data_IF_008493296728
#
_entry.id   IF_008493296728
#
_cell.length_a   1.000
_cell.length_b   1.000
_cell.length_c   1.000
_cell.angle_alpha   90.00
_cell.angle_beta   90.00
_cell.angle_gamma   90.00
#
_symmetry.space_group_name_H-M   'P 1'
#
loop_
_entity.id
_entity.type
_entity.pdbx_description
1 polymer ?
#
# COMPACT_ATOMS: atom_id res chain seq x y z
N UNK A 1 28.41 -14.50 -26.52
CA UNK A 1 28.62 -15.98 -26.20
C UNK A 1 28.07 -17.17 -25.98
N UNK A 2 26.83 -16.87 -25.81
CA UNK A 2 25.62 -17.98 -25.41
C UNK A 2 25.51 -18.34 -26.58
N UNK A 3 25.01 -17.70 -28.09
CA UNK A 3 24.61 -17.92 -29.20
C UNK A 3 25.45 -18.83 -29.89
N UNK A 4 26.70 -18.41 -29.71
CA UNK A 4 28.10 -18.83 -30.25
C UNK A 4 28.54 -20.12 -30.04
N UNK A 5 28.12 -20.87 -28.49
CA UNK A 5 28.41 -22.02 -28.31
C UNK A 5 27.75 -23.02 -28.22
N UNK A 6 26.08 -22.82 -28.55
CA UNK A 6 24.96 -23.85 -27.86
C UNK A 6 24.09 -23.48 -29.26
N UNK A 7 23.96 -22.70 -30.47
CA UNK A 7 22.91 -22.78 -31.49
C UNK A 7 21.77 -21.55 -30.92
N UNK A 8 21.58 -21.57 -29.63
CA UNK A 8 20.48 -21.28 -29.37
C UNK A 8 19.83 -19.78 -28.87
N UNK A 9 18.86 -19.49 -29.91
CA UNK A 9 18.41 -18.62 -29.50
C UNK A 9 17.99 -17.37 -28.89
N UNK A 10 18.49 -16.53 -27.51
CA UNK A 10 18.69 -16.10 -27.07
C UNK A 10 17.87 -14.54 -27.05
N UNK A 11 16.87 -14.38 -26.21
CA UNK A 11 16.04 -13.20 -26.45
C UNK A 11 16.51 -12.26 -24.86
N UNK A 12 17.09 -11.16 -24.58
CA UNK A 12 17.36 -10.43 -23.55
C UNK A 12 16.12 -9.29 -23.62
N UNK A 13 15.51 -9.51 -22.43
CA UNK A 13 14.44 -8.76 -21.92
C UNK A 13 15.05 -7.81 -20.51
N UNK A 14 15.22 -6.11 -20.78
CA UNK A 14 15.02 -5.75 -19.76
C UNK A 14 14.50 -5.99 -18.01
N UNK A 15 15.45 -6.38 -17.24
CA UNK A 15 14.78 -6.61 -15.91
C UNK A 15 13.58 -6.11 -15.51
N UNK A 16 12.49 -6.38 -14.91
CA UNK A 16 11.30 -5.68 -14.53
C UNK A 16 11.99 -5.11 -13.24
N UNK A 17 11.64 -3.88 -12.84
CA UNK A 17 12.27 -2.91 -11.31
C UNK A 17 11.14 -3.03 -10.47
N UNK A 18 11.52 -3.76 -9.38
CA UNK A 18 10.22 -4.04 -8.24
C UNK A 18 10.34 -2.68 -7.91
N UNK A 19 9.66 -1.81 -7.95
CA UNK A 19 8.84 -0.27 -7.66
C UNK A 19 7.87 -0.63 -6.82
N UNK A 20 8.28 -0.04 -4.94
CA UNK A 20 7.18 -0.06 -4.11
C UNK A 20 6.66 1.64 -4.45
N UNK A 21 5.59 1.76 -3.71
CA UNK A 21 4.97 3.00 -3.32
C UNK A 21 4.76 3.14 -2.11
N UNK A 22 4.85 4.53 -1.86
CA UNK A 22 4.89 5.31 -0.39
C UNK A 22 3.92 6.25 -0.19
N UNK A 23 4.13 6.66 0.54
CA UNK A 23 3.09 8.42 0.50
C UNK A 23 3.96 9.32 1.77
N UNK A 24 3.94 10.70 1.70
CA UNK A 24 4.85 11.58 2.28
C UNK A 24 3.77 12.70 3.22
N UNK A 25 2.64 12.25 3.46
CA UNK A 25 2.06 13.12 4.21
C UNK A 25 0.52 12.57 4.90
N UNK A 26 0.43 13.16 5.51
CA UNK A 26 -1.33 12.65 6.50
C UNK A 26 -2.23 13.21 5.33
N UNK A 27 -3.16 12.80 4.94
CA UNK A 27 -4.35 12.53 4.41
C UNK A 27 -5.32 11.95 4.79
N UNK A 28 -6.69 13.03 4.90
CA UNK A 28 -7.68 12.36 5.17
C UNK A 28 -8.98 12.26 4.45
N UNK A 29 -9.79 11.57 4.12
CA UNK A 29 -10.89 11.80 3.40
C UNK A 29 -12.08 10.88 3.71
N UNK A 30 -13.25 11.46 3.62
CA UNK A 30 -14.50 10.28 3.14
C UNK A 30 -14.99 9.83 2.09
N UNK A 31 -15.20 8.46 1.72
CA UNK A 31 -15.76 7.97 0.45
C UNK A 31 -16.61 7.62 1.26
N UNK A 32 -17.73 7.31 0.32
CA UNK A 32 -19.15 6.85 0.51
C UNK A 32 -19.66 6.07 -0.60
N UNK A 33 -19.48 4.93 -0.60
CA UNK A 33 -20.13 3.96 -1.29
C UNK A 33 -21.72 3.78 -1.39
N UNK A 34 -22.22 3.71 -2.35
CA UNK A 34 -23.99 3.88 -2.48
C UNK A 34 -24.29 2.99 -4.29
N UNK A 35 -25.20 2.18 -4.22
CA UNK A 35 -25.53 1.26 -5.37
C UNK A 35 -27.19 1.04 -5.14
N UNK A 36 -27.73 1.12 -6.03
CA UNK A 36 -29.04 0.82 -5.61
C UNK A 36 -29.79 0.18 -6.85
N UNK A 37 -29.06 -0.06 -7.60
CA UNK A 37 -29.03 -0.68 -9.41
C UNK A 37 -29.22 -2.51 -8.79
N UNK A 38 -30.69 -2.99 -9.38
CA UNK A 38 -30.77 -4.18 -9.97
C UNK A 38 -30.36 -5.26 -8.53
N UNK A 39 -31.15 -5.41 -7.44
CA UNK A 39 -30.77 -5.76 -6.25
C UNK A 39 -31.27 -5.30 -4.90
N UNK A 40 -30.28 -5.83 -4.09
CA UNK A 40 -30.00 -5.88 -2.75
C UNK A 40 -29.52 -4.41 -2.81
N UNK A 41 -29.76 -3.31 -1.97
CA UNK A 41 -28.97 -1.96 -2.51
C UNK A 41 -27.23 -2.22 -1.39
N UNK A 42 -26.44 -1.22 -1.62
CA UNK A 42 -24.84 -1.42 -0.91
C UNK A 42 -25.06 0.12 -0.51
N UNK A 43 -24.66 -0.20 0.66
CA UNK A 43 -24.45 1.12 1.40
C UNK A 43 -23.16 1.00 2.05
N UNK A 44 -22.03 1.96 2.19
CA UNK A 44 -21.16 1.80 3.18
C UNK A 44 -20.55 3.28 3.28
N UNK A 45 -19.86 4.06 4.31
CA UNK A 45 -19.03 5.50 4.32
C UNK A 45 -18.63 5.05 5.25
N UNK A 46 -16.92 5.37 4.92
CA UNK A 46 -16.09 5.38 5.63
C UNK A 46 -14.80 6.75 5.86
N UNK A 47 -15.14 7.38 6.28
CA UNK A 47 -14.13 8.14 6.83
C UNK A 47 -12.60 7.95 7.46
N UNK A 48 -11.54 8.13 6.99
CA UNK A 48 -10.41 7.46 6.42
C UNK A 48 -9.45 8.39 7.14
N UNK A 49 -8.16 8.20 7.60
CA UNK A 49 -7.00 9.07 7.63
C UNK A 49 -5.83 7.95 7.43
N UNK A 50 -4.62 8.23 6.52
CA UNK A 50 -4.14 7.47 6.43
C UNK A 50 -2.75 8.68 6.82
N UNK A 51 -1.51 7.82 7.27
CA UNK A 51 0.11 8.43 7.07
C UNK A 51 1.17 7.75 6.62
N UNK A 52 2.49 8.35 6.76
CA UNK A 52 3.79 7.61 6.19
C UNK A 52 3.68 6.67 7.71
N UNK A 53 4.13 5.45 7.92
CA UNK A 53 4.69 4.62 8.69
C UNK A 53 6.46 4.20 9.04
N UNK A 54 6.40 4.42 9.68
CA UNK A 54 8.07 4.53 10.37
C UNK A 54 8.24 3.56 11.35
N UNK A 55 8.93 2.52 11.82
CA UNK A 55 9.47 1.63 12.65
C UNK A 55 10.23 2.71 13.91
N UNK A 56 9.29 2.51 14.92
CA UNK A 56 9.26 3.08 16.23
C UNK A 56 8.52 4.41 16.29
N UNK A 57 7.71 4.52 15.02
CA UNK A 57 6.51 5.58 15.77
C UNK A 57 5.89 5.64 16.95
N UNK A 58 5.56 6.68 17.09
CA UNK A 58 4.23 6.51 18.40
C UNK A 58 2.98 5.97 18.04
N UNK A 59 1.89 5.78 18.47
CA UNK A 59 0.79 5.49 18.21
C UNK A 59 0.10 6.85 18.01
N UNK A 60 -1.03 6.47 17.33
CA UNK A 60 -1.53 7.95 16.97
C UNK A 60 -2.34 9.16 18.35
N UNK A 61 -2.13 10.48 18.07
CA UNK A 61 -2.26 11.00 19.24
C UNK A 61 -3.77 11.89 18.99
N UNK A 62 -4.59 11.97 19.80
CA UNK A 62 -5.66 12.97 19.62
C UNK A 62 -6.96 12.35 19.07
N UNK A 63 -6.58 11.14 18.89
CA UNK A 63 -7.76 9.84 18.48
C UNK A 63 -8.13 8.19 19.22
N UNK A 64 -9.44 7.72 19.61
CA UNK A 64 -9.61 6.61 20.24
C UNK A 64 -9.19 5.94 19.84
N UNK A 65 -8.05 5.28 20.28
CA UNK A 65 -7.93 3.63 19.78
C UNK A 65 -8.86 2.47 20.27
N UNK A 66 -9.63 1.94 19.41
CA UNK A 66 -10.51 0.59 19.38
C UNK A 66 -9.75 -0.60 19.11
N UNK A 67 -9.26 -0.48 18.22
CA UNK A 67 -8.48 -1.90 17.71
C UNK A 67 -7.18 -1.63 16.91
N UNK A 68 -6.05 -2.49 17.08
CA UNK A 68 -4.96 -2.35 16.34
C UNK A 68 -4.49 -3.62 15.74
N UNK A 69 -4.34 -3.56 14.28
CA UNK A 69 -3.76 -4.49 13.55
C UNK A 69 -2.22 -3.97 12.83
N UNK A 70 -1.38 -4.86 13.33
CA UNK A 70 0.20 -5.12 12.13
C UNK A 70 0.14 -6.07 11.51
N UNK A 71 0.10 -5.62 10.23
CA UNK A 71 0.38 -6.72 8.93
C UNK A 71 1.51 -6.02 8.51
N UNK A 72 2.38 -7.63 8.57
CA UNK A 72 3.56 -7.78 7.65
C UNK A 72 3.11 -8.25 6.13
N UNK A 73 3.04 -7.39 5.38
CA UNK A 73 3.32 -7.97 3.53
C UNK A 73 3.83 -8.83 2.95
N UNK A 74 3.65 -9.52 2.16
CA UNK A 74 4.22 -10.21 1.77
C UNK A 74 5.16 -9.88 0.60
N UNK A 75 4.98 -8.55 0.23
CA UNK A 75 6.36 -8.17 -0.83
C UNK A 75 7.14 -6.67 0.32
N UNK A 76 6.95 -6.98 1.71
CA UNK A 76 7.87 -6.02 2.38
C UNK A 76 7.36 -5.04 2.71
N UNK A 77 7.68 -4.72 3.94
CA UNK A 77 7.34 -3.58 4.64
C UNK A 77 5.89 -3.74 5.63
N UNK A 78 5.23 -3.07 6.12
CA UNK A 78 3.93 -2.96 7.24
C UNK A 78 3.22 -2.28 6.67
N UNK A 79 1.08 -2.51 6.78
CA UNK A 79 0.09 -2.34 7.09
C UNK A 79 -0.14 -2.37 8.53
N UNK A 80 -0.22 -0.70 9.19
CA UNK A 80 -0.58 -0.81 11.05
C UNK A 80 -2.02 -0.20 10.49
N UNK A 81 -2.81 -0.49 11.05
CA UNK A 81 -4.38 -0.29 11.22
C UNK A 81 -5.08 -0.62 11.94
N UNK A 82 -5.92 0.95 12.25
CA UNK A 82 -6.63 1.10 13.54
C UNK A 82 -7.63 1.60 13.57
N UNK A 83 -8.42 0.88 14.24
CA UNK A 83 -9.92 1.12 14.44
C UNK A 83 -10.32 2.33 15.68
N UNK A 84 -10.40 3.47 15.16
CA UNK A 84 -10.52 4.39 16.06
C UNK A 84 -12.36 4.85 15.83
N UNK A 85 -12.81 3.93 15.36
CA UNK A 85 -14.56 4.41 15.10
C UNK A 85 -15.00 4.25 16.95
N UNK A 86 -16.21 5.15 17.29
CA UNK A 86 -16.76 5.54 18.45
C UNK A 86 -18.33 5.76 18.28
N UNK A 87 -18.89 5.65 19.40
CA UNK A 87 -20.33 5.07 19.03
C UNK A 87 -21.69 4.49 18.10
N UNK A 88 -20.43 3.29 17.79
CA UNK A 88 -21.28 2.07 16.94
C UNK A 88 -21.31 2.64 15.25
N UNK A 89 -20.82 3.76 14.74
CA UNK A 89 -21.00 4.12 13.30
C UNK A 89 -20.67 3.50 12.73
N UNK A 90 -19.47 2.47 12.38
CA UNK A 90 -19.44 1.44 11.59
C UNK A 90 -19.62 -0.27 13.09
N UNK A 91 -20.14 -0.95 12.93
CA UNK A 91 -20.33 -2.10 13.33
C UNK A 91 -19.08 -2.82 13.35
N UNK A 92 -18.27 -3.14 14.36
CA UNK A 92 -16.97 -4.13 14.33
C UNK A 92 -16.94 -4.99 13.08
N UNK A 93 -18.08 -6.36 13.25
CA UNK A 93 -17.72 -6.91 11.99
C UNK A 93 -17.10 -6.65 10.51
N UNK A 94 -17.47 -5.26 10.18
CA UNK A 94 -17.04 -4.85 8.82
C UNK A 94 -15.54 -4.05 8.91
N UNK A 95 -15.45 -3.85 10.26
CA UNK A 95 -13.05 -3.47 9.92
C UNK A 95 -12.80 -4.60 9.48
N UNK A 96 -12.86 -5.90 9.54
CA UNK A 96 -12.04 -6.96 8.42
C UNK A 96 -12.66 -6.72 7.12
N UNK A 97 -13.48 -5.63 6.81
CA UNK A 97 -14.01 -6.45 5.06
C UNK A 97 -13.54 -5.20 4.54
N UNK A 98 -13.38 -3.67 5.54
CA UNK A 98 -12.52 -2.44 5.25
C UNK A 98 -11.38 -2.74 5.16
N UNK A 99 -10.39 -3.47 6.00
CA UNK A 99 -8.66 -3.57 5.97
C UNK A 99 -8.80 -4.73 4.80
N UNK A 100 -9.50 -5.17 4.45
CA UNK A 100 -9.41 -6.65 2.83
C UNK A 100 -9.24 -5.23 1.67
N UNK A 101 -10.47 -4.39 2.12
CA UNK A 101 -10.25 -3.58 0.61
C UNK A 101 -8.92 -2.59 0.62
N UNK A 102 -8.47 -2.38 1.79
CA UNK A 102 -6.83 -1.72 1.73
C UNK A 102 -6.11 -2.42 1.14
N UNK A 103 -6.18 -3.46 1.64
CA UNK A 103 -4.72 -4.85 1.27
C UNK A 103 -5.12 -4.56 -0.30
N UNK A 104 -6.05 -5.05 -1.21
CA UNK A 104 -6.18 -4.92 -1.76
C UNK A 104 -5.78 -4.31 -3.04
N UNK A 105 -6.00 -2.74 -2.45
CA UNK A 105 -5.48 -1.86 -3.48
C UNK A 105 -4.11 -1.20 -2.69
N UNK A 106 -3.56 -1.66 -1.74
CA UNK A 106 -2.29 -1.58 -1.87
C UNK A 106 -1.07 -2.68 -2.56
N UNK A 107 -2.08 -4.04 -3.23
CA UNK A 107 -1.51 -4.78 -3.61
C UNK A 107 -1.23 -4.37 -5.80
N UNK A 108 -2.34 -2.66 -5.55
CA UNK A 108 -2.18 -2.82 -6.70
C UNK A 108 -1.96 -1.21 -6.71
N UNK A 109 -1.11 -0.69 -6.10
CA UNK A 109 -1.05 0.82 -5.52
C UNK A 109 -1.12 1.60 -7.08
N UNK A 110 -2.32 3.03 -6.15
CA UNK A 110 -3.08 3.70 -6.67
C UNK A 110 -2.25 4.93 -7.55
N UNK A 111 -0.68 4.89 -7.23
CA UNK A 111 -0.06 6.02 -8.09
C UNK A 111 0.41 5.37 -9.69
N UNK A 112 1.18 4.16 -9.53
CA UNK A 112 1.39 3.09 -10.96
C UNK A 112 1.59 1.59 -10.99
N UNK A 113 0.24 1.10 -10.00
CA UNK A 113 0.10 -0.33 -9.83
C UNK A 113 1.25 -0.96 -9.63
N UNK A 114 2.09 -0.62 -8.22
CA UNK A 114 3.21 -1.28 -7.83
C UNK A 114 3.12 -1.78 -6.31
N UNK A 115 3.15 -2.20 -5.41
CA UNK A 115 2.77 -2.70 -4.48
C UNK A 115 3.14 -1.71 -3.24
N UNK A 116 2.34 -1.02 -2.47
CA UNK A 116 2.16 0.12 -1.50
C UNK A 116 2.82 -0.57 -0.44
N UNK A 117 3.83 0.16 0.95
CA UNK A 117 4.50 -0.37 1.97
C UNK A 117 4.48 0.83 2.86
N UNK A 118 4.57 0.58 3.98
CA UNK A 118 4.80 1.37 5.24
C UNK A 118 3.72 2.63 5.52
N UNK A 119 2.37 1.90 5.56
CA UNK A 119 1.77 2.90 5.76
C UNK A 119 0.77 2.41 6.88
N UNK A 120 0.19 3.98 7.62
CA UNK A 120 -0.58 3.93 8.78
C UNK A 120 -1.63 4.07 8.44
N UNK A 121 -3.17 2.77 8.38
CA UNK A 121 -4.71 3.66 8.20
C UNK A 121 -5.00 3.37 9.55
N UNK A 122 -5.92 4.58 9.61
CA UNK A 122 -7.12 4.90 10.44
C UNK A 122 -8.59 5.33 9.87
N UNK A 123 -9.34 4.39 10.61
CA UNK A 123 -10.38 4.67 10.36
C UNK A 123 -11.09 5.19 11.44
N UNK A 124 -11.64 6.26 11.25
CA UNK A 124 -12.05 7.68 12.22
C UNK A 124 -13.33 7.40 12.48
N UNK A 125 -14.34 7.01 11.22
CA UNK A 125 -15.51 7.20 11.35
C UNK A 125 -16.63 6.99 10.28
N UNK A 126 -17.69 6.67 10.19
CA UNK A 126 -18.81 6.11 8.85
C UNK A 126 -20.25 6.61 9.09
N UNK A 127 -20.56 5.32 7.99
CA UNK A 127 -21.70 5.58 8.44
C UNK A 127 -22.51 4.34 7.97
N UNK A 128 -23.27 3.55 8.57
CA UNK A 128 -23.88 2.05 8.13
C UNK A 128 -25.31 2.66 7.80
N UNK A 129 -25.95 1.80 6.90
CA UNK A 129 -27.61 1.60 6.95
C UNK A 129 -28.03 0.10 7.23
N UNK A 130 -28.95 0.19 7.88
CA UNK A 130 -29.58 -1.32 8.22
C UNK A 130 -29.80 -2.05 7.84
N UNK A 131 -30.29 -2.21 5.90
CA UNK A 131 -30.52 -2.80 5.48
C UNK A 131 -29.30 -3.26 4.54
N UNK A 132 -28.85 -2.12 3.78
CA UNK A 132 -27.95 -2.12 2.89
C UNK A 132 -26.24 -2.33 2.94
N UNK A 133 -26.24 -2.18 4.08
CA UNK A 133 -24.71 -1.96 4.78
C UNK A 133 -24.41 -3.41 4.45
N UNK A 134 -23.33 -4.11 4.34
CA UNK A 134 -22.51 -5.40 3.44
C UNK A 134 -21.23 -5.33 3.28
N UNK A 135 -20.09 -6.54 4.07
CA UNK A 135 -19.01 -6.86 3.35
C UNK A 135 -18.58 -6.16 2.64
N UNK A 136 -19.54 -6.39 1.50
CA UNK A 136 -18.79 -5.87 -0.29
C UNK A 136 -19.00 -4.52 0.11
N UNK A 137 -19.58 -3.89 0.25
CA UNK A 137 -19.98 -2.49 0.40
C UNK A 137 -19.06 -1.80 1.16
N UNK A 138 -18.66 -2.40 2.41
CA UNK A 138 -17.87 -1.90 3.23
C UNK A 138 -16.27 -2.15 2.77
N UNK A 139 -16.26 -3.37 1.93
CA UNK A 139 -14.53 -3.39 1.26
C UNK A 139 -14.63 -2.42 0.29
N UNK A 140 -15.43 -1.79 -0.55
CA UNK A 140 -15.35 -1.43 -1.25
C UNK A 140 -15.15 0.12 -0.88
N UNK A 141 -15.61 0.34 0.17
CA UNK A 141 -15.98 1.88 0.46
C UNK A 141 -14.11 2.04 1.58
N UNK A 142 -13.81 0.99 1.52
CA UNK A 142 -12.02 1.13 2.56
C UNK A 142 -11.05 1.29 0.97
N UNK A 143 -11.26 0.25 0.10
CA UNK A 143 -11.01 0.06 -1.07
C UNK A 143 -10.15 1.87 -2.09
N UNK A 144 -11.71 2.35 -1.88
CA UNK A 144 -12.20 3.54 -2.96
C UNK A 144 -11.32 4.88 -1.87
N UNK A 145 -11.66 4.93 -0.21
CA UNK A 145 -11.18 5.80 0.96
C UNK A 145 -9.65 5.29 0.63
N UNK A 146 -8.91 4.82 1.02
CA UNK A 146 -7.70 4.30 1.05
C UNK A 146 -7.04 5.31 -0.54
N UNK A 147 -7.63 4.92 -1.52
CA UNK A 147 -7.25 5.25 -3.03
C UNK A 147 -7.49 6.71 -3.06
N UNK A 148 -7.85 7.42 -2.53
CA UNK A 148 -8.23 9.09 -2.28
C UNK A 148 -7.34 9.52 -1.61
N UNK A 149 -7.17 9.09 -0.45
CA UNK A 149 -6.40 9.34 0.44
C UNK A 149 -4.90 9.07 -0.13
N UNK A 150 -4.37 7.94 -0.64
CA UNK A 150 -2.89 7.66 -0.76
C UNK A 150 -2.93 8.84 -1.98
N UNK A 151 -3.51 9.02 -3.02
CA UNK A 151 -3.57 10.34 -4.03
C UNK A 151 -3.14 11.80 -3.53
N UNK A 152 -3.72 11.92 -2.59
CA UNK A 152 -3.62 13.43 -1.48
C UNK A 152 -2.75 13.75 -0.71
N UNK A 153 -2.23 12.16 -0.32
CA UNK A 153 -0.56 12.08 0.98
C UNK A 153 0.41 12.38 0.25
N UNK A 154 0.79 13.20 -1.37
CA UNK A 154 1.84 13.23 -1.33
C UNK A 154 2.41 11.73 -1.90
N UNK A 155 2.25 10.69 -3.25
CA UNK A 155 2.35 9.50 -3.15
C UNK A 155 3.58 9.36 -4.10
N UNK A 156 4.89 8.61 -3.80
CA UNK A 156 6.00 8.48 -3.85
C UNK A 156 6.29 7.28 -4.55
N UNK A 157 7.09 6.92 -5.84
CA UNK A 157 7.64 5.71 -6.16
C UNK A 157 8.97 5.41 -5.11
N UNK A 158 9.15 4.31 -4.64
CA UNK A 158 10.79 3.70 -4.02
C UNK A 158 11.37 2.98 -5.08
N UNK A 159 12.69 3.10 -5.37
CA UNK A 159 13.07 2.53 -6.51
C UNK A 159 13.94 1.02 -5.28
N UNK A 160 14.35 0.26 -5.70
CA UNK A 160 15.06 -1.26 -5.10
C UNK A 160 16.35 -0.67 -4.85
N UNK A 161 17.10 -0.68 -3.89
CA UNK A 161 18.62 -0.88 -3.49
C UNK A 161 18.80 -2.04 -3.36
N UNK A 162 19.60 -2.53 -4.17
CA UNK A 162 20.57 -4.03 -3.87
C UNK A 162 22.26 -3.76 -3.44
N UNK A 163 22.89 -4.19 -2.25
CA UNK A 163 23.63 -4.41 -1.86
C UNK A 163 24.49 -5.81 -2.81
N UNK A 164 25.37 -4.83 -3.44
CA UNK A 164 26.23 -5.15 -4.35
C UNK A 164 28.03 -5.39 -4.24
N UNK A 165 27.93 -6.90 -4.01
CA UNK A 165 29.45 -7.67 -3.62
C UNK A 165 30.16 -7.87 -4.90
N UNK A 166 31.29 -7.02 -5.21
CA UNK A 166 32.28 -7.43 -6.45
C UNK A 166 33.56 -8.33 -6.23
N UNK A 167 33.68 -9.12 -6.67
CA UNK A 167 34.97 -9.33 -6.33
C UNK A 167 36.21 -9.86 -7.45
N UNK A 168 36.95 -9.19 -7.10
CA UNK A 168 37.71 -8.58 -8.39
C UNK A 168 39.10 -9.21 -8.06
N UNK A 169 40.17 -9.23 -9.02
CA UNK A 169 41.42 -8.96 -9.15
C UNK A 169 42.25 -7.50 -8.82
N UNK A 170 43.25 -7.44 -7.82
CA UNK A 170 43.68 -5.91 -7.18
C UNK A 170 44.00 -4.87 -8.47
N UNK A 171 44.32 -5.49 -9.28
CA UNK A 171 44.58 -5.09 -10.81
C UNK A 171 43.78 -4.26 -11.40
N UNK A 172 41.87 -4.22 -11.20
CA UNK A 172 41.11 -4.26 -12.11
C UNK A 172 39.97 -3.16 -10.79
N UNK A 173 40.34 -3.25 -9.36
CA UNK A 173 39.52 -2.22 -8.38
C UNK A 173 39.36 -0.79 -8.79
N UNK A 174 40.45 -0.62 -9.14
CA UNK A 174 40.38 1.29 -9.92
C UNK A 174 39.44 1.42 -10.96
N UNK A 175 39.29 0.39 -12.06
CA UNK A 175 38.73 0.54 -12.95
C UNK A 175 36.93 0.23 -12.39
N UNK A 176 37.02 -0.77 -11.96
CA UNK A 176 35.58 -1.29 -11.32
C UNK A 176 34.83 0.23 -10.83
N UNK A 177 35.73 0.78 -9.74
CA UNK A 177 35.16 2.01 -8.56
C UNK A 177 34.84 2.65 -9.79
N UNK A 178 35.62 3.36 -10.52
CA UNK A 178 35.69 4.02 -11.76
C UNK A 178 34.13 4.02 -12.44
N UNK A 179 34.00 2.60 -12.93
CA UNK A 179 33.01 2.58 -13.40
C UNK A 179 31.29 2.69 -12.54
N UNK A 180 31.33 2.31 -11.66
CA UNK A 180 30.46 1.82 -10.40
C UNK A 180 29.98 3.27 -9.89
N UNK A 181 30.96 4.17 -9.78
CA UNK A 181 30.70 5.81 -9.68
C UNK A 181 30.21 6.53 -10.79
N UNK A 182 30.04 6.35 -11.89
CA UNK A 182 29.44 6.61 -13.21
C UNK A 182 28.09 6.36 -13.23
N UNK A 183 27.23 5.04 -12.88
CA UNK A 183 25.94 4.54 -13.01
C UNK A 183 25.34 4.85 -11.51
N UNK A 184 24.62 6.06 -11.80
CA UNK A 184 23.58 6.05 -11.00
C UNK A 184 22.30 6.09 -11.18
#
# INVERSE_FOLDING_TARGET
KLEHYRNLKVAFYPPKIAYRETIRQVAETTYRHKKQTGGAGQFAEVLMRIEPWEEDMFEPTGVPIRGKDTITLPWGGKLMYYNCVVGGAIDQRFHASIQKGVLEKMENGPLSGSFVRDVRVMVLDGKMHAVDSNDLAFKTAGMMAFKECFLQAKPQLLEPWNALKITTPEEMTGTIMGTLSSYR
#
